data_IF_070359796533
#
_entry.id   IF_070359796533
#
_cell.length_a   1.000
_cell.length_b   1.000
_cell.length_c   1.000
_cell.angle_alpha   90.00
_cell.angle_beta   90.00
_cell.angle_gamma   90.00
#
_symmetry.space_group_name_H-M   'P 1'
#
loop_
_entity.id
_entity.type
_entity.pdbx_description
1 polymer ?
#
# COMPACT_ATOMS: atom_id res chain seq x y z
N UNK A 1 59.45 -34.75 8.96
CA UNK A 1 58.25 -35.83 9.70
C UNK A 1 57.00 -35.10 8.89
N UNK A 2 56.36 -36.61 8.00
CA UNK A 2 55.42 -35.71 7.22
C UNK A 2 53.99 -36.37 7.92
N UNK A 3 53.54 -35.25 8.46
CA UNK A 3 52.26 -36.13 8.99
C UNK A 3 51.08 -36.01 7.67
N UNK A 4 50.67 -37.21 7.37
CA UNK A 4 49.67 -38.16 6.41
C UNK A 4 48.29 -37.77 7.65
N UNK A 5 47.60 -37.20 7.10
CA UNK A 5 45.88 -37.07 7.16
C UNK A 5 45.25 -38.17 6.91
N UNK A 6 44.92 -39.08 7.69
CA UNK A 6 43.97 -40.38 7.42
C UNK A 6 43.08 -39.95 6.88
N UNK A 7 42.61 -40.64 5.50
CA UNK A 7 41.42 -40.46 5.07
C UNK A 7 39.73 -41.19 5.43
N UNK A 8 40.44 -42.14 6.42
CA UNK A 8 39.17 -42.86 6.97
C UNK A 8 38.49 -42.09 8.59
N UNK A 9 38.47 -40.75 8.70
CA UNK A 9 37.69 -40.51 9.60
C UNK A 9 36.47 -39.48 9.15
N UNK A 10 35.88 -40.19 7.80
CA UNK A 10 34.69 -40.01 7.16
C UNK A 10 33.61 -40.10 7.47
N UNK A 11 33.02 -41.20 8.76
CA UNK A 11 31.97 -41.33 8.57
C UNK A 11 31.38 -41.66 9.86
N UNK A 12 30.89 -41.07 10.72
CA UNK A 12 30.12 -41.71 11.91
C UNK A 12 29.76 -39.99 12.61
N UNK A 13 28.58 -39.41 12.33
CA UNK A 13 27.26 -39.33 13.04
C UNK A 13 26.97 -37.85 13.59
N UNK A 14 26.20 -37.06 12.65
CA UNK A 14 24.70 -36.61 13.36
C UNK A 14 23.64 -36.12 12.40
N UNK A 15 22.66 -36.51 12.43
CA UNK A 15 21.50 -36.77 11.56
C UNK A 15 21.66 -34.91 11.34
N UNK A 16 21.58 -35.07 9.88
CA UNK A 16 20.73 -33.53 9.20
C UNK A 16 19.21 -33.86 9.27
N UNK A 17 18.38 -32.85 10.36
CA UNK A 17 16.90 -33.05 10.05
C UNK A 17 16.73 -31.85 9.20
N UNK A 18 16.19 -32.05 7.64
CA UNK A 18 15.67 -31.18 6.99
C UNK A 18 14.98 -29.71 8.10
N UNK A 19 15.66 -29.01 8.23
CA UNK A 19 14.30 -27.96 8.50
C UNK A 19 13.62 -27.68 7.31
N UNK A 20 12.70 -27.88 6.90
CA UNK A 20 11.66 -27.32 6.50
C UNK A 20 11.22 -26.03 7.15
N UNK A 21 11.75 -24.93 6.23
CA UNK A 21 10.83 -23.80 7.07
C UNK A 21 9.61 -23.96 5.41
N UNK A 22 8.61 -24.31 5.83
CA UNK A 22 7.19 -24.27 5.74
C UNK A 22 7.31 -22.59 5.88
N UNK A 23 7.09 -22.04 4.69
CA UNK A 23 6.72 -20.71 4.10
C UNK A 23 5.33 -21.05 4.59
N UNK A 24 4.51 -21.04 5.25
CA UNK A 24 3.39 -20.94 5.53
C UNK A 24 2.49 -19.44 4.92
N UNK A 25 2.66 -19.08 3.60
CA UNK A 25 1.94 -18.21 2.61
C UNK A 25 0.51 -18.72 3.33
N UNK A 26 -0.14 -17.38 4.12
CA UNK A 26 -1.94 -17.80 4.52
C UNK A 26 -2.26 -17.93 2.87
N UNK A 27 -2.83 -19.22 2.21
CA UNK A 27 -3.36 -19.56 1.09
C UNK A 27 -4.53 -19.33 1.42
N UNK A 28 -5.34 -18.61 0.80
CA UNK A 28 -6.81 -18.38 -0.01
C UNK A 28 -7.79 -17.57 0.78
N UNK A 29 -7.98 -16.62 0.68
CA UNK A 29 -9.54 -15.70 0.79
C UNK A 29 -10.50 -16.58 0.70
N UNK A 30 -10.66 -17.65 2.04
CA UNK A 30 -12.22 -17.92 1.59
C UNK A 30 -12.63 -18.14 3.47
N UNK A 31 -11.87 -17.74 3.97
CA UNK A 31 -12.07 -18.20 5.79
C UNK A 31 -12.10 -16.72 6.27
N UNK A 32 -12.31 -15.72 5.93
CA UNK A 32 -12.62 -14.07 6.23
C UNK A 32 -13.65 -13.82 7.17
N UNK A 33 -14.37 -14.90 6.98
CA UNK A 33 -16.00 -14.60 7.87
C UNK A 33 -15.80 -15.35 9.57
N UNK A 34 -15.09 -17.00 9.23
CA UNK A 34 -14.57 -17.35 10.05
C UNK A 34 -13.74 -16.96 11.46
N UNK A 35 -12.67 -16.00 10.67
CA UNK A 35 -11.60 -15.73 11.86
C UNK A 35 -12.03 -14.64 12.06
N UNK A 36 -13.20 -13.59 11.85
CA UNK A 36 -13.48 -12.52 12.84
C UNK A 36 -13.84 -12.72 14.24
N UNK A 37 -14.23 -13.79 14.84
CA UNK A 37 -14.99 -14.49 15.45
C UNK A 37 -14.03 -15.48 16.39
N UNK A 38 -12.68 -15.72 15.78
CA UNK A 38 -11.77 -16.69 16.49
C UNK A 38 -11.22 -16.13 17.27
N UNK A 39 -11.03 -16.68 18.27
CA UNK A 39 -10.03 -15.92 19.52
C UNK A 39 -8.57 -15.77 19.62
N UNK A 40 -8.67 -17.56 19.06
CA UNK A 40 -7.38 -18.23 18.70
C UNK A 40 -6.34 -18.05 17.88
N UNK A 41 -7.18 -17.83 17.09
CA UNK A 41 -7.26 -17.06 15.42
C UNK A 41 -5.87 -15.38 16.25
N UNK A 42 -7.07 -14.53 16.37
CA UNK A 42 -6.14 -13.43 17.00
C UNK A 42 -4.79 -13.30 17.71
N UNK A 43 -5.32 -14.06 18.59
CA UNK A 43 -4.08 -14.69 19.80
C UNK A 43 -3.11 -14.90 18.75
N UNK A 44 -2.66 -15.48 17.88
CA UNK A 44 -1.46 -16.24 17.05
C UNK A 44 -1.45 -15.10 16.27
N UNK A 45 -2.13 -14.35 15.49
CA UNK A 45 -1.87 -13.21 14.76
C UNK A 45 -0.88 -12.46 15.35
N UNK A 46 -1.68 -11.47 17.32
CA UNK A 46 -0.73 -10.93 18.06
C UNK A 46 0.60 -11.10 18.47
N UNK A 47 0.51 -12.57 18.61
CA UNK A 47 1.79 -13.17 19.01
C UNK A 47 3.35 -13.11 18.28
N UNK A 48 2.72 -12.53 16.54
CA UNK A 48 4.01 -12.25 15.54
C UNK A 48 4.09 -10.47 15.80
N UNK A 49 3.90 -10.15 17.03
CA UNK A 49 4.22 -8.40 17.13
C UNK A 49 4.76 -7.98 18.69
N UNK A 50 6.20 -7.43 18.22
CA UNK A 50 6.71 -7.52 19.70
C UNK A 50 6.34 -5.65 20.21
N UNK A 51 5.11 -5.93 20.45
CA UNK A 51 4.27 -4.94 21.13
C UNK A 51 4.76 -4.36 22.70
N UNK A 52 5.20 -2.93 22.85
CA UNK A 52 5.04 -2.84 24.48
C UNK A 52 4.18 -2.59 25.66
N UNK A 53 3.60 -2.52 26.98
CA UNK A 53 3.11 -3.34 27.83
C UNK A 53 3.12 -2.04 28.45
N UNK A 54 3.54 -1.19 28.52
CA UNK A 54 3.54 0.49 28.83
C UNK A 54 2.14 1.27 28.41
N UNK A 55 1.86 1.17 27.31
CA UNK A 55 0.47 1.11 26.75
C UNK A 55 -0.16 0.65 25.76
N UNK A 56 -1.72 0.76 25.76
CA UNK A 56 -2.76 0.07 24.96
C UNK A 56 -2.40 0.92 23.65
N UNK A 57 -2.00 0.27 22.30
CA UNK A 57 -1.79 1.29 21.42
C UNK A 57 -3.22 1.15 20.66
N UNK A 58 -3.99 2.11 20.47
CA UNK A 58 -4.81 2.34 19.53
C UNK A 58 -4.92 3.30 17.79
N UNK A 59 -3.15 3.85 17.80
CA UNK A 59 -3.07 4.59 17.01
C UNK A 59 -2.09 3.95 15.28
N UNK A 60 -2.96 2.47 15.21
CA UNK A 60 -2.22 1.62 14.22
C UNK A 60 -2.14 2.09 13.08
N UNK A 61 -3.19 3.13 12.40
CA UNK A 61 -3.70 3.92 11.43
C UNK A 61 -2.67 4.96 11.55
N UNK A 62 -1.90 5.30 12.18
CA UNK A 62 -0.88 6.56 12.29
C UNK A 62 0.34 6.37 11.74
N UNK A 63 0.53 5.16 12.71
CA UNK A 63 2.20 4.30 12.28
C UNK A 63 1.93 2.64 12.85
N UNK A 64 1.87 2.10 11.80
CA UNK A 64 2.08 0.41 11.56
C UNK A 64 3.15 0.05 12.44
N UNK A 65 3.13 -1.08 12.59
CA UNK A 65 4.61 -2.15 13.12
C UNK A 65 4.38 -3.64 11.84
N UNK A 66 5.64 -3.82 11.79
CA UNK A 66 6.33 -4.69 11.39
C UNK A 66 5.69 -6.07 12.28
N UNK A 67 5.04 -7.22 11.93
CA UNK A 67 4.92 -8.26 12.36
C UNK A 67 6.79 -9.12 12.09
N UNK A 68 6.97 -9.62 13.41
CA UNK A 68 8.35 -10.38 13.17
C UNK A 68 9.07 -10.96 12.46
N UNK A 69 8.39 -11.85 11.99
CA UNK A 69 9.14 -12.07 10.62
C UNK A 69 9.26 -11.62 9.31
N UNK A 70 8.29 -9.93 9.53
CA UNK A 70 9.09 -9.12 8.20
C UNK A 70 9.86 -8.68 8.95
N UNK A 71 9.86 -7.93 10.02
CA UNK A 71 11.33 -7.00 10.65
C UNK A 71 11.99 -7.86 10.24
N UNK A 72 12.71 -8.96 10.47
CA UNK A 72 13.50 -10.13 10.19
C UNK A 72 13.85 -9.98 9.19
N UNK A 73 13.18 -10.55 8.31
CA UNK A 73 13.49 -9.93 6.90
C UNK A 73 13.70 -8.81 5.94
N UNK A 74 13.53 -7.72 6.78
CA UNK A 74 13.87 -6.69 6.21
C UNK A 74 15.05 -6.61 6.89
N UNK A 75 15.62 -6.44 7.70
CA UNK A 75 16.79 -6.61 8.60
C UNK A 75 17.88 -7.15 7.71
N UNK A 76 17.71 -8.66 7.32
CA UNK A 76 18.36 -9.79 6.36
C UNK A 76 18.77 -8.97 5.33
N UNK A 77 17.73 -8.25 4.66
CA UNK A 77 17.83 -7.18 3.11
C UNK A 77 18.51 -6.40 3.51
N UNK A 78 18.79 -5.42 4.44
CA UNK A 78 19.41 -4.42 4.70
C UNK A 78 20.71 -4.73 5.06
N UNK A 79 21.04 -6.06 5.78
CA UNK A 79 22.23 -6.52 6.08
C UNK A 79 22.87 -6.92 4.77
N UNK A 80 22.24 -7.47 3.88
CA UNK A 80 22.69 -8.12 2.26
C UNK A 80 22.89 -6.92 1.49
N UNK A 81 22.13 -5.73 1.18
CA UNK A 81 22.44 -4.87 0.21
C UNK A 81 23.78 -4.00 0.92
N UNK A 82 24.21 -3.65 1.98
CA UNK A 82 25.78 -3.58 2.30
C UNK A 82 26.33 -4.51 2.75
N UNK A 83 26.55 -5.79 2.96
CA UNK A 83 27.44 -6.93 2.49
C UNK A 83 28.08 -6.45 1.03
N UNK A 84 27.06 -6.83 0.11
CA UNK A 84 26.96 -7.49 -1.00
C UNK A 84 27.69 -6.12 -2.27
N UNK A 85 27.01 -4.92 -2.00
CA UNK A 85 26.98 -3.75 -2.62
C UNK A 85 26.72 -3.94 -3.80
N UNK A 86 27.44 -3.24 -4.95
CA UNK A 86 27.16 -3.24 -6.38
C UNK A 86 27.05 -4.91 -6.86
N UNK A 87 27.56 -5.52 -6.43
CA UNK A 87 27.19 -6.69 -7.14
C UNK A 87 25.75 -7.73 -6.78
N UNK A 88 25.47 -7.26 -5.83
CA UNK A 88 23.56 -7.17 -5.84
C UNK A 88 22.97 -6.43 -6.56
N UNK A 89 23.31 -5.37 -6.79
CA UNK A 89 22.20 -4.11 -7.24
C UNK A 89 22.27 -4.32 -8.78
N UNK A 90 23.32 -4.90 -9.21
CA UNK A 90 23.83 -5.15 -10.66
C UNK A 90 22.96 -6.47 -10.91
N UNK A 91 22.77 -7.94 -10.11
CA UNK A 91 22.83 -9.05 -10.29
C UNK A 91 21.31 -9.42 -9.73
N UNK A 92 21.19 -9.40 -8.37
CA UNK A 92 19.93 -9.89 -7.61
C UNK A 92 18.98 -9.01 -7.54
N UNK A 93 18.85 -8.00 -7.34
CA UNK A 93 17.98 -6.61 -6.89
C UNK A 93 16.90 -6.35 -8.17
N UNK A 94 17.11 -6.55 -9.17
CA UNK A 94 15.77 -6.48 -10.09
C UNK A 94 14.92 -8.25 -9.94
N UNK A 95 15.52 -8.82 -10.00
CA UNK A 95 14.79 -10.43 -9.97
C UNK A 95 13.65 -10.08 -8.61
N UNK A 96 14.36 -9.98 -7.37
CA UNK A 96 13.85 -9.90 -5.99
C UNK A 96 12.61 -8.59 -6.43
N UNK A 97 12.93 -7.38 -6.93
CA UNK A 97 11.64 -6.40 -7.20
C UNK A 97 10.93 -6.91 -7.92
N UNK A 98 10.87 -7.80 -9.26
CA UNK A 98 9.90 -7.88 -10.42
C UNK A 98 9.48 -8.88 -8.90
N UNK A 99 10.29 -10.14 -8.64
CA UNK A 99 9.27 -11.29 -7.69
C UNK A 99 8.46 -10.33 -6.59
N UNK A 100 8.59 -9.60 -5.83
CA UNK A 100 7.70 -8.86 -4.64
C UNK A 100 6.10 -8.07 -5.70
N UNK A 101 7.08 -7.22 -6.73
CA UNK A 101 5.86 -6.95 -7.70
C UNK A 101 5.29 -7.78 -8.24
N UNK A 102 5.19 -8.74 -8.51
CA UNK A 102 4.55 -9.77 -9.08
C UNK A 102 3.61 -10.39 -8.17
N UNK A 103 4.13 -10.71 -6.95
CA UNK A 103 3.11 -11.10 -5.65
C UNK A 103 2.06 -10.14 -5.11
N UNK A 104 2.79 -8.81 -5.36
CA UNK A 104 1.63 -7.66 -4.99
C UNK A 104 0.68 -7.17 -5.75
N UNK A 105 0.84 -7.41 -6.94
CA UNK A 105 -0.17 -7.39 -8.16
C UNK A 105 -1.01 -8.69 -8.60
N UNK A 106 -0.06 -10.01 -7.85
CA UNK A 106 -1.32 -11.31 -7.44
C UNK A 106 -2.49 -10.65 -6.41
N UNK A 107 -2.04 -10.40 -5.25
CA UNK A 107 -2.87 -10.22 -3.99
C UNK A 107 -3.84 -8.69 -4.48
N UNK A 108 -3.92 -8.12 -5.14
CA UNK A 108 -4.64 -6.94 -5.75
C UNK A 108 -5.33 -7.36 -7.03
N UNK A 109 -5.42 -8.47 -7.47
CA UNK A 109 -5.56 -9.19 -9.05
C UNK A 109 -5.93 -7.73 -9.71
N UNK A 110 -4.48 -7.62 -10.07
CA UNK A 110 -3.98 -6.04 -11.50
C UNK A 110 -2.80 -7.21 -11.84
N UNK A 111 -2.83 -6.52 -13.26
CA UNK A 111 -1.52 -6.86 -14.09
C UNK A 111 -0.38 -5.85 -13.28
N UNK A 112 1.20 -7.21 -13.44
CA UNK A 112 2.26 -6.46 -12.44
C UNK A 112 2.94 -5.28 -13.35
N UNK A 113 2.49 -4.62 -14.66
CA UNK A 113 2.90 -3.60 -15.51
C UNK A 113 1.83 -2.19 -14.55
N UNK A 114 0.94 -2.62 -14.07
CA UNK A 114 -0.43 -1.65 -13.41
C UNK A 114 0.55 -1.25 -11.90
N UNK A 115 2.02 -1.82 -11.42
CA UNK A 115 1.73 -1.80 -10.11
C UNK A 115 3.25 -1.19 -9.67
N UNK A 116 3.77 0.12 -9.32
CA UNK A 116 4.54 0.99 -9.03
C UNK A 116 4.70 1.01 -8.12
N UNK A 117 6.32 0.90 -7.26
CA UNK A 117 6.47 0.84 -5.77
C UNK A 117 7.31 2.23 -5.87
N UNK A 118 6.80 3.23 -4.54
CA UNK A 118 7.55 4.89 -3.68
C UNK A 118 7.91 4.29 -3.01
N UNK A 119 8.49 5.75 -2.15
CA UNK A 119 9.05 5.55 -0.56
C UNK A 119 7.62 5.40 0.62
N UNK A 120 6.46 5.89 0.02
CA UNK A 120 5.71 5.76 0.53
C UNK A 120 3.63 6.66 -0.11
N UNK A 121 3.02 6.15 0.31
CA UNK A 121 1.70 7.04 -0.13
C UNK A 121 1.82 8.61 -0.93
N UNK A 122 2.30 9.75 0.43
CA UNK A 122 2.58 11.16 0.21
C UNK A 122 3.26 11.05 -1.52
N UNK A 123 4.27 10.46 -1.97
CA UNK A 123 4.90 10.41 -2.98
C UNK A 123 4.48 10.14 -4.47
N UNK A 124 3.67 9.02 -3.64
CA UNK A 124 2.73 8.16 -5.11
C UNK A 124 1.52 9.12 -5.35
N UNK A 125 0.80 9.82 -4.96
CA UNK A 125 -0.06 10.48 -5.15
C UNK A 125 0.31 11.79 -5.48
N UNK A 126 1.31 12.47 -4.93
CA UNK A 126 2.25 14.02 -5.53
C UNK A 126 2.32 13.45 -6.90
N UNK A 127 3.20 12.16 -7.09
CA UNK A 127 3.83 11.69 -8.45
C UNK A 127 2.16 11.80 -9.50
N UNK A 128 1.14 11.42 -9.07
CA UNK A 128 -0.02 10.78 -9.85
C UNK A 128 -0.76 12.46 -10.02
N UNK A 129 -0.59 13.07 -9.53
CA UNK A 129 -1.62 14.04 -9.27
C UNK A 129 -0.71 15.19 -10.18
N UNK A 130 0.65 15.69 -9.49
CA UNK A 130 1.38 16.72 -10.51
C UNK A 130 1.90 16.04 -12.00
N UNK A 131 1.80 14.38 -12.32
CA UNK A 131 2.86 14.35 -13.53
C UNK A 131 1.30 13.59 -14.29
N UNK A 132 0.37 14.02 -13.71
CA UNK A 132 -0.99 14.39 -14.98
C UNK A 132 -1.13 14.83 -15.85
N UNK A 133 -0.89 14.33 -17.14
CA UNK A 133 -0.48 15.49 -18.13
C UNK A 133 -1.40 15.96 -19.03
N UNK A 134 -3.14 15.61 -18.55
CA UNK A 134 -3.96 15.69 -19.47
C UNK A 134 -4.91 17.09 -18.92
N UNK A 135 -4.03 17.52 -18.13
CA UNK A 135 -4.80 18.89 -17.80
C UNK A 135 -4.45 20.28 -18.34
N UNK A 136 -5.30 20.88 -19.08
CA UNK A 136 -5.76 22.45 -19.95
C UNK A 136 -5.51 23.00 -19.20
N UNK A 137 -5.74 24.34 -19.44
CA UNK A 137 -5.68 25.57 -18.70
C UNK A 137 -7.13 26.01 -18.78
N UNK A 138 -7.46 26.05 -17.55
CA UNK A 138 -8.67 26.09 -17.24
C UNK A 138 -9.79 24.87 -17.34
N UNK A 139 -9.35 24.12 -17.05
CA UNK A 139 -10.01 22.76 -16.29
C UNK A 139 -10.11 22.93 -15.19
N UNK A 140 -11.23 21.90 -14.65
CA UNK A 140 -11.63 21.70 -13.34
C UNK A 140 -10.75 20.61 -13.01
N UNK A 141 -9.96 20.57 -11.44
CA UNK A 141 -9.96 19.80 -10.20
C UNK A 141 -10.51 19.70 -9.05
N UNK A 142 -11.21 18.54 -8.46
CA UNK A 142 -11.92 18.44 -7.25
C UNK A 142 -11.03 17.10 -6.09
N UNK A 143 -11.29 17.93 -4.92
CA UNK A 143 -11.06 17.26 -3.91
C UNK A 143 -12.29 17.45 -2.63
N UNK A 144 -12.36 16.65 -1.74
CA UNK A 144 -13.27 17.01 -0.67
C UNK A 144 -12.25 17.45 0.55
N UNK A 145 -13.29 17.67 1.42
CA UNK A 145 -12.79 18.41 2.84
C UNK A 145 -11.99 17.48 3.50
N UNK A 146 -12.23 15.97 3.46
CA UNK A 146 -11.55 14.88 4.59
C UNK A 146 -10.31 14.44 3.58
N UNK A 147 -10.30 15.20 2.74
CA UNK A 147 -8.56 14.32 2.00
C UNK A 147 -7.78 14.50 3.09
N UNK A 148 -6.58 13.83 2.26
CA UNK A 148 -5.65 14.13 2.73
C UNK A 148 -4.29 15.32 3.05
N UNK A 149 -4.82 16.43 4.03
CA UNK A 149 -4.45 17.94 3.61
C UNK A 149 -2.69 17.94 3.26
N UNK A 150 -2.08 16.91 2.78
CA UNK A 150 -0.58 17.09 1.91
C UNK A 150 -1.55 16.88 0.55
N UNK A 151 -2.25 16.25 0.24
CA UNK A 151 -2.86 16.11 -1.17
C UNK A 151 -3.77 17.10 -1.78
N UNK A 152 -4.59 17.52 -0.56
CA UNK A 152 -5.43 19.04 -1.00
C UNK A 152 -4.51 19.71 -1.63
N UNK A 153 -3.11 20.33 -0.81
CA UNK A 153 -2.26 21.17 -0.82
C UNK A 153 -1.77 20.96 -2.02
N UNK A 154 -1.35 19.69 -2.74
CA UNK A 154 -1.19 19.16 -3.92
C UNK A 154 -2.08 19.38 -4.96
N UNK A 155 -3.21 19.63 -4.86
CA UNK A 155 -4.25 19.84 -5.79
C UNK A 155 -4.43 21.16 -6.03
N UNK A 156 -4.32 22.03 -4.81
CA UNK A 156 -4.37 23.57 -4.71
C UNK A 156 -3.29 24.21 -6.09
N UNK A 157 -1.67 23.53 -6.05
CA UNK A 157 -0.50 23.99 -6.19
C UNK A 157 -1.17 23.38 -7.99
N UNK A 158 -2.25 23.20 -8.32
CA UNK A 158 -2.38 22.80 -9.79
C UNK A 158 -2.64 24.04 -10.48
N UNK A 159 -3.46 24.93 -9.71
CA UNK A 159 -3.91 26.41 -10.04
C UNK A 159 -2.82 27.01 -10.47
N UNK A 160 -1.53 27.05 -10.10
CA UNK A 160 -0.10 27.90 -10.42
C UNK A 160 0.50 27.13 -11.63
N UNK A 161 0.03 25.86 -11.49
CA UNK A 161 1.10 25.22 -12.53
C UNK A 161 0.83 24.96 -13.76
N UNK A 162 -0.53 24.78 -13.72
CA UNK A 162 -1.71 23.90 -14.98
C UNK A 162 -2.51 25.17 -15.40
N UNK A 163 -2.93 25.94 -14.76
CA UNK A 163 -3.87 26.80 -15.28
C UNK A 163 -5.59 26.18 -14.56
N UNK A 164 -5.64 24.94 -13.84
CA UNK A 164 -6.82 25.07 -13.56
C UNK A 164 -7.60 25.74 -12.37
N UNK A 165 -8.75 25.49 -12.31
CA UNK A 165 -9.34 25.66 -11.35
C UNK A 165 -9.89 24.13 -10.17
N UNK A 166 -9.36 25.04 -9.15
CA UNK A 166 -9.47 23.29 -8.30
C UNK A 166 -10.72 24.14 -7.38
N UNK A 167 -11.60 23.49 -7.29
CA UNK A 167 -12.62 22.58 -6.62
C UNK A 167 -13.08 22.19 -5.35
N UNK A 168 -13.20 22.43 -4.46
CA UNK A 168 -13.53 21.47 -2.54
C UNK A 168 -14.89 21.22 -2.43
N UNK A 169 -15.22 20.31 -2.44
CA UNK A 169 -16.66 19.97 -1.95
C UNK A 169 -16.21 19.71 -0.06
N UNK A 170 -17.11 20.24 0.94
CA UNK A 170 -17.60 19.15 1.64
C UNK A 170 -18.29 17.69 1.92
N UNK A 171 -18.13 17.04 2.56
CA UNK A 171 -18.72 15.73 2.49
C UNK A 171 -20.37 15.87 3.12
N UNK A 172 -21.31 15.29 2.95
CA UNK A 172 -22.16 15.60 3.72
C UNK A 172 -22.23 14.93 5.08
N UNK A 173 -23.16 15.36 6.10
CA UNK A 173 -23.73 14.93 7.21
C UNK A 173 -24.74 15.15 7.46
N UNK A 174 -25.35 13.41 7.86
CA UNK A 174 -24.98 12.27 8.56
C UNK A 174 -24.17 11.65 6.90
N UNK A 175 -22.69 11.15 6.83
CA UNK A 175 -22.18 10.72 5.64
C UNK A 175 -22.90 9.59 5.63
N UNK A 176 -23.79 9.49 4.60
CA UNK A 176 -24.55 7.86 4.13
C UNK A 176 -24.06 7.67 2.85
N UNK A 177 -24.00 6.62 2.43
CA UNK A 177 -23.69 5.88 1.17
C UNK A 177 -24.27 6.98 -0.20
N UNK A 178 -25.80 6.58 0.13
CA UNK A 178 -26.57 7.11 -0.95
C UNK A 178 -25.82 8.87 -1.16
N UNK A 179 -26.03 10.09 -0.10
CA UNK A 179 -25.24 11.14 0.13
C UNK A 179 -24.06 11.40 -0.82
N UNK A 180 -23.15 10.66 -0.07
CA UNK A 180 -22.09 10.77 -0.87
C UNK A 180 -21.73 10.79 -1.89
N UNK A 181 -22.41 9.79 -2.90
CA UNK A 181 -22.64 9.63 -4.03
C UNK A 181 -22.79 10.34 -4.55
N UNK A 182 -24.05 11.43 -3.94
CA UNK A 182 -24.57 12.43 -4.56
C UNK A 182 -23.83 13.57 -4.51
N UNK A 183 -23.38 13.82 -3.86
CA UNK A 183 -22.41 14.81 -3.51
C UNK A 183 -21.38 15.10 -4.74
N UNK A 184 -20.96 13.78 -5.28
CA UNK A 184 -19.43 13.72 -5.71
C UNK A 184 -20.34 13.91 -6.97
N UNK A 185 -21.81 13.04 -7.52
CA UNK A 185 -22.25 13.46 -8.71
C UNK A 185 -22.73 15.08 -9.24
N UNK A 186 -23.38 15.77 -7.89
CA UNK A 186 -23.89 17.35 -8.10
C UNK A 186 -22.66 17.73 -8.48
N UNK A 187 -21.14 17.93 -7.95
CA UNK A 187 -19.84 18.10 -8.20
C UNK A 187 -19.99 18.03 -9.30
N UNK A 188 -19.66 16.99 -10.02
CA UNK A 188 -19.58 16.70 -11.22
C UNK A 188 -20.55 17.27 -11.73
N UNK A 189 -21.80 17.29 -12.19
CA UNK A 189 -22.85 18.22 -13.01
C UNK A 189 -22.67 19.74 -13.11
N UNK A 190 -22.75 19.87 -12.31
CA UNK A 190 -22.09 21.39 -12.11
C UNK A 190 -20.77 22.21 -12.55
N UNK A 191 -19.94 20.98 -12.85
CA UNK A 191 -18.71 21.11 -13.17
C UNK A 191 -18.26 20.33 -14.47
N UNK A 192 -18.61 21.44 -16.02
CA UNK A 192 -18.75 20.30 -16.91
C UNK A 192 -16.69 20.72 -17.66
N UNK A 193 -16.37 21.02 -17.09
CA UNK A 193 -14.86 20.85 -17.39
C UNK A 193 -13.76 19.82 -16.14
N UNK A 194 -14.99 19.64 -15.61
CA UNK A 194 -13.84 18.61 -14.25
C UNK A 194 -13.49 17.80 -15.16
N UNK A 195 -12.04 17.43 -14.77
CA UNK A 195 -11.34 16.53 -15.42
C UNK A 195 -10.36 15.53 -14.36
N UNK A 196 -10.10 16.04 -12.84
CA UNK A 196 -9.70 15.07 -12.37
C UNK A 196 -9.98 14.97 -11.03
N UNK A 197 -10.28 13.49 -10.40
CA UNK A 197 -10.94 14.08 -8.63
C UNK A 197 -9.64 13.16 -7.86
N UNK A 198 -9.39 13.62 -7.00
CA UNK A 198 -8.48 13.08 -5.49
C UNK A 198 -10.18 12.33 -5.55
N UNK A 199 -9.65 10.87 -4.57
CA UNK A 199 -10.44 10.28 -4.05
C UNK A 199 -10.24 9.51 -2.67
N UNK A 200 -10.07 9.92 -1.76
CA UNK A 200 -9.40 8.99 -0.45
C UNK A 200 -10.44 7.70 -0.19
N UNK A 201 -10.08 6.53 -0.32
CA UNK A 201 -10.82 5.30 0.21
C UNK A 201 -11.60 5.38 1.56
N UNK A 202 -10.11 5.53 2.55
CA UNK A 202 -11.11 5.28 3.94
C UNK A 202 -9.72 7.11 4.37
N UNK A 203 -11.10 7.52 5.15
CA UNK A 203 -10.29 9.02 5.75
C UNK A 203 -9.40 8.61 7.17
N UNK A 204 -8.68 9.14 6.86
CA UNK A 204 -7.72 9.00 7.94
C UNK A 204 -7.86 9.58 9.52
N UNK A 205 -9.14 10.92 9.24
CA UNK A 205 -9.12 11.30 9.95
C UNK A 205 -10.30 11.21 10.97
N UNK A 206 -11.77 10.15 10.10
CA UNK A 206 -13.14 9.70 10.64
C UNK A 206 -12.93 8.47 10.40
N UNK A 207 -12.37 7.52 9.57
CA UNK A 207 -12.51 6.49 9.71
C UNK A 207 -13.73 6.20 7.90
N UNK A 208 -14.49 6.79 7.82
CA UNK A 208 -15.13 7.11 6.97
C UNK A 208 -14.27 6.59 5.50
N UNK A 209 -15.35 5.10 5.42
CA UNK A 209 -14.92 4.63 3.77
C UNK A 209 -16.11 5.47 2.80
N UNK A 210 -15.13 6.03 1.50
CA UNK A 210 -16.13 5.99 0.53
C UNK A 210 -16.65 5.35 -0.48
N UNK A 211 -17.57 5.09 -1.15
CA UNK A 211 -17.90 4.57 -2.01
C UNK A 211 -17.25 4.61 -3.35
N UNK A 212 -16.02 3.94 -3.16
CA UNK A 212 -15.17 4.72 -4.52
C UNK A 212 -15.36 3.88 -5.39
N UNK A 213 -15.64 2.65 -5.89
CA UNK A 213 -16.28 2.20 -7.42
C UNK A 213 -17.21 2.89 -7.60
N UNK A 214 -18.61 3.17 -6.72
CA UNK A 214 -19.85 4.06 -7.54
C UNK A 214 -19.46 5.49 -7.77
N UNK A 215 -18.51 6.23 -7.15
CA UNK A 215 -17.86 7.36 -7.63
C UNK A 215 -17.25 7.37 -8.82
N UNK A 216 -16.49 6.66 -8.79
CA UNK A 216 -15.32 6.06 -10.07
C UNK A 216 -15.96 5.82 -11.46
N UNK A 217 -17.00 5.13 -11.07
CA UNK A 217 -17.81 5.00 -12.50
C UNK A 217 -18.25 5.76 -12.89
N UNK A 218 -18.70 6.88 -12.01
CA UNK A 218 -19.92 7.71 -12.40
C UNK A 218 -18.59 9.23 -13.38
N UNK A 219 -17.44 9.01 -12.78
CA UNK A 219 -16.16 9.77 -13.51
C UNK A 219 -16.04 9.59 -14.39
N UNK A 220 -15.75 7.94 -14.77
CA UNK A 220 -15.33 7.27 -15.85
C UNK A 220 -16.19 7.94 -17.28
N UNK A 221 -17.54 7.23 -16.84
CA UNK A 221 -18.54 7.97 -17.71
C UNK A 221 -19.06 9.03 -18.23
N UNK A 222 -18.30 10.48 -17.57
CA UNK A 222 -18.29 11.48 -17.69
C UNK A 222 -16.67 11.77 -18.49
N UNK A 223 -15.58 10.96 -18.47
CA UNK A 223 -14.20 11.41 -18.84
C UNK A 223 -13.56 11.78 -18.18
N UNK A 224 -13.62 11.93 -16.93
CA UNK A 224 -12.98 12.26 -15.47
C UNK A 224 -12.12 11.13 -15.36
N UNK A 225 -11.04 12.08 -14.78
CA UNK A 225 -9.64 10.74 -14.09
C UNK A 225 -10.07 10.65 -12.63
#
# INVERSE_FOLDING_TARGET
MRHVVDRRLFLAGAAALPIAHASASPAGASSQSAAAGDGLFWKNVASQYDVTREVIQLESGNWGMMARPVLEAYQANVARVNRDTSYYTRRGMLADWRAARDALAAELHVAPDEVAFTRNATEALKALILGYNRLTPGDAVLYADLDYDSMQACMESLKARRGVSVLRIALPEPATRTLLIEAYAQAMAANPRLKLILLTQCSHRTGLVLPVREIAALARARGIA
#
